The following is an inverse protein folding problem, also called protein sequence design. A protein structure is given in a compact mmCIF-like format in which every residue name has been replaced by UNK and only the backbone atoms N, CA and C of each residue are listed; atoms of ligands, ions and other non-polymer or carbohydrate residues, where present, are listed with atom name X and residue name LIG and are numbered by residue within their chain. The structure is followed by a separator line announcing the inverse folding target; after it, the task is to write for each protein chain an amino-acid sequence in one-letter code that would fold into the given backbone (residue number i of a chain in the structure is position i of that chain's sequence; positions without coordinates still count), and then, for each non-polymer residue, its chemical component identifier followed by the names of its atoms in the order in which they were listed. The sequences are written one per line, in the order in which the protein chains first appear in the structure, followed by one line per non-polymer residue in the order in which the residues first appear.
data_IF_162683811100
#
_entry.id   IF_162683811100
#
_cell.length_a   1.000
_cell.length_b   1.000
_cell.length_c   1.000
_cell.angle_alpha   90.00
_cell.angle_beta   90.00
_cell.angle_gamma   90.00
#
_symmetry.space_group_name_H-M   'P 1'
#
loop_
_entity.id
_entity.type
_entity.pdbx_description
1 polymer ?
#
# COMPACT_ATOMS: atom_id res chain seq x y z
N UNK A 1 -1.51 2.57 -14.80
CA UNK A 1 -3.05 2.03 -15.12
C UNK A 1 -3.52 2.55 -16.66
N UNK A 2 -2.85 3.87 -16.98
CA UNK A 2 -3.25 4.06 -18.42
C UNK A 2 -3.10 3.48 -19.42
N UNK A 3 -1.60 2.05 -19.92
CA UNK A 3 -1.48 1.62 -20.85
C UNK A 3 -2.82 0.08 -20.87
N UNK A 4 -3.94 -0.03 -19.57
CA UNK A 4 -4.62 -1.13 -19.69
C UNK A 4 -5.83 -0.34 -20.09
N UNK A 5 -6.16 1.09 -20.20
CA UNK A 5 -6.71 1.73 -20.98
C UNK A 5 -6.70 2.00 -22.12
N UNK A 6 -5.56 2.90 -22.87
CA UNK A 6 -4.96 2.83 -23.46
C UNK A 6 -4.85 1.00 -25.15
N UNK A 7 -4.83 0.13 -24.20
CA UNK A 7 -5.42 -1.23 -24.91
C UNK A 7 -6.94 -1.54 -24.88
N UNK A 8 -7.55 -0.83 -24.52
CA UNK A 8 -8.91 -1.10 -24.44
C UNK A 8 -9.72 -2.08 -23.38
N UNK A 9 -8.73 -2.74 -22.51
CA UNK A 9 -9.35 -3.55 -21.51
C UNK A 9 -9.99 -3.23 -20.40
N UNK A 10 -10.96 -4.03 -20.46
CA UNK A 10 -11.92 -3.81 -19.43
C UNK A 10 -11.92 -5.15 -17.95
N UNK A 11 -12.59 -4.74 -17.01
CA UNK A 11 -13.14 -6.01 -15.98
C UNK A 11 -13.12 -7.01 -16.20
N UNK A 12 -13.17 -7.36 -17.39
CA UNK A 12 -13.69 -8.51 -17.60
C UNK A 12 -13.26 -10.31 -17.81
N UNK A 13 -13.30 -11.36 -17.15
CA UNK A 13 -12.68 -12.15 -17.33
C UNK A 13 -11.53 -12.34 -18.28
N UNK A 14 -12.01 -12.04 -19.48
CA UNK A 14 -11.16 -12.36 -20.34
C UNK A 14 -10.18 -11.56 -20.63
N UNK A 15 -10.63 -10.52 -20.80
CA UNK A 15 -9.77 -8.77 -20.62
C UNK A 15 -8.54 -9.42 -19.54
N UNK A 16 -8.95 -9.59 -18.51
CA UNK A 16 -8.29 -10.17 -16.86
C UNK A 16 -6.71 -10.73 -17.57
N UNK A 17 -7.45 -12.16 -18.07
CA UNK A 17 -6.44 -13.09 -18.85
C UNK A 17 -5.77 -12.70 -19.41
N UNK A 18 -5.50 -11.65 -20.72
CA UNK A 18 -4.98 -10.96 -21.58
C UNK A 18 -4.03 -10.16 -20.69
N UNK A 19 -4.45 -9.51 -19.54
CA UNK A 19 -3.97 -8.48 -19.02
C UNK A 19 -2.60 -9.20 -18.72
N UNK A 20 -2.87 -10.16 -17.41
CA UNK A 20 -1.99 -10.78 -16.96
C UNK A 20 -0.90 -11.89 -17.76
N UNK A 21 -0.95 -12.48 -19.13
CA UNK A 21 -0.54 -12.49 -20.64
C UNK A 21 0.60 -12.05 -20.89
N UNK A 22 -0.35 -10.55 -20.82
CA UNK A 22 0.78 -9.41 -21.72
C UNK A 22 2.26 -9.16 -20.17
N UNK A 23 1.59 -8.49 -18.71
CA UNK A 23 2.61 -8.68 -18.24
C UNK A 23 3.16 -9.39 -17.67
N UNK A 24 3.06 -11.00 -17.96
CA UNK A 24 3.71 -12.06 -18.13
C UNK A 24 4.91 -12.12 -19.00
N UNK A 25 4.68 -11.23 -20.24
CA UNK A 25 5.56 -11.59 -21.13
C UNK A 25 6.43 -10.22 -21.32
N UNK A 26 6.43 -9.35 -19.97
CA UNK A 26 7.42 -8.51 -20.15
C UNK A 26 8.74 -8.69 -19.16
N UNK A 27 9.64 -7.52 -20.00
CA UNK A 27 11.25 -7.98 -19.14
C UNK A 27 10.91 -8.19 -17.99
N UNK A 28 12.09 -8.77 -17.38
CA UNK A 28 11.76 -8.91 -15.79
C UNK A 28 11.96 -7.24 -14.86
N UNK A 29 12.58 -6.34 -15.55
CA UNK A 29 12.77 -5.09 -15.17
C UNK A 29 11.96 -3.84 -15.65
N UNK A 30 10.92 -4.06 -16.66
CA UNK A 30 10.20 -3.79 -16.41
C UNK A 30 9.11 -3.45 -15.07
N UNK A 31 8.36 -1.50 -15.60
CA UNK A 31 7.82 -1.02 -14.70
C UNK A 31 6.53 -2.15 -13.90
N UNK A 32 5.89 -2.35 -14.97
CA UNK A 32 4.92 -3.34 -14.96
C UNK A 32 4.56 -4.55 -14.10
N UNK A 33 6.18 -5.55 -14.27
CA UNK A 33 6.37 -6.68 -14.05
C UNK A 33 6.30 -6.66 -12.79
N UNK A 34 6.18 -5.80 -11.97
CA UNK A 34 6.63 -5.90 -10.29
C UNK A 34 4.41 -5.90 -9.57
N UNK A 35 4.08 -6.24 -10.64
CA UNK A 35 2.62 -6.44 -10.06
C UNK A 35 2.26 -7.76 -10.22
N UNK A 36 3.85 -8.58 -10.37
CA UNK A 36 3.68 -10.17 -10.19
C UNK A 36 3.97 -10.42 -8.79
N UNK A 37 4.94 -9.76 -7.74
CA UNK A 37 4.43 -9.69 -6.69
C UNK A 37 3.56 -10.19 -5.86
N UNK A 38 2.60 -9.34 -6.11
CA UNK A 38 1.26 -9.08 -5.27
C UNK A 38 0.29 -10.71 -5.33
N UNK A 39 -0.01 -11.47 -4.45
CA UNK A 39 -0.83 -12.46 -4.18
C UNK A 39 -2.21 -12.19 -5.55
N UNK A 40 -2.88 -11.09 -5.52
CA UNK A 40 -3.92 -10.51 -5.96
C UNK A 40 -3.70 -10.35 -7.56
N UNK A 41 -2.27 -10.54 -8.21
CA UNK A 41 -2.14 -10.82 -9.43
C UNK A 41 -2.40 -12.32 -9.78
N UNK A 42 -2.71 -13.35 -8.94
CA UNK A 42 -3.20 -14.74 -9.63
C UNK A 42 -4.32 -15.56 -9.43
N UNK A 43 -5.05 -13.78 -8.87
CA UNK A 43 -6.70 -14.42 -8.95
C UNK A 43 -7.49 -13.50 -9.72
N UNK A 44 -8.71 -13.99 -10.24
CA UNK A 44 -9.33 -13.04 -10.71
C UNK A 44 -10.09 -11.86 -10.26
N UNK A 45 -10.60 -12.29 -9.45
CA UNK A 45 -11.11 -11.43 -8.17
C UNK A 45 -9.91 -10.21 -7.88
N UNK A 46 -9.08 -10.58 -7.69
CA UNK A 46 -7.78 -10.29 -7.08
C UNK A 46 -7.08 -9.21 -8.21
N UNK A 47 -6.90 -9.77 -9.61
CA UNK A 47 -6.35 -8.68 -10.60
C UNK A 47 -6.85 -7.97 -11.01
N UNK A 48 -8.54 -8.23 -10.94
CA UNK A 48 -9.78 -7.20 -10.96
C UNK A 48 -9.34 -6.04 -10.00
N UNK A 49 -9.15 -6.16 -8.95
CA UNK A 49 -8.99 -5.15 -8.11
C UNK A 49 -7.78 -4.16 -8.03
N UNK A 50 -6.81 -4.86 -8.39
CA UNK A 50 -5.17 -4.76 -8.54
C UNK A 50 -5.36 -3.47 -9.72
N UNK A 51 -5.62 -4.13 -11.29
CA UNK A 51 -5.58 -3.54 -12.39
C UNK A 51 -6.70 -2.56 -12.62
N UNK A 52 -8.09 -2.81 -12.39
CA UNK A 52 -9.06 -2.04 -12.95
C UNK A 52 -9.81 -1.31 -11.52
N UNK A 53 -9.60 -1.48 -10.27
CA UNK A 53 -10.44 -0.96 -9.27
C UNK A 53 -9.79 0.85 -8.87
N UNK A 54 -11.00 1.78 -9.77
CA UNK A 54 -10.95 3.27 -9.86
C UNK A 54 -11.33 3.83 -8.80
N UNK A 55 -11.49 3.12 -7.37
CA UNK A 55 -11.51 3.56 -5.88
C UNK A 55 -10.16 3.36 -5.14
N UNK A 56 -9.19 3.09 -5.75
CA UNK A 56 -7.92 3.19 -4.88
C UNK A 56 -7.62 4.85 -4.45
N UNK A 57 -8.30 5.07 -3.36
CA UNK A 57 -7.74 6.59 -2.93
C UNK A 57 -6.30 6.50 -2.09
N UNK A 58 -5.46 7.03 -2.95
CA UNK A 58 -4.23 6.52 -2.28
C UNK A 58 -4.02 7.65 -0.94
N UNK A 59 -4.55 6.83 0.11
CA UNK A 59 -4.02 7.45 1.53
C UNK A 59 -2.38 7.27 1.46
N UNK A 60 -2.33 8.62 1.80
CA UNK A 60 -0.71 8.90 2.67
C UNK A 60 -1.05 9.04 4.05
N UNK A 61 -0.22 8.53 5.23
CA UNK A 61 -0.14 9.20 6.21
C UNK A 61 -0.49 10.26 7.04
N UNK A 62 -0.13 11.12 6.54
CA UNK A 62 -0.46 12.25 6.85
C UNK A 62 -2.49 12.65 6.34
N UNK A 63 -2.29 12.28 5.50
CA UNK A 63 -4.38 11.48 5.59
C UNK A 63 -5.27 11.03 6.24
N UNK A 64 -4.12 9.91 6.54
CA UNK A 64 -4.90 8.99 7.55
C UNK A 64 -4.78 9.77 8.98
N UNK A 65 -3.42 10.52 9.34
CA UNK A 65 -3.36 11.13 10.89
C UNK A 65 -4.80 12.40 10.86
N UNK A 66 -5.11 12.61 9.63
CA UNK A 66 -6.56 13.82 9.57
C UNK A 66 -7.24 13.05 9.66
N UNK A 67 -7.76 11.80 9.25
CA UNK A 67 -9.25 10.81 9.29
C UNK A 67 -8.81 10.57 10.73
N UNK A 68 -7.71 9.83 11.32
CA UNK A 68 -8.11 9.13 12.72
C UNK A 68 -8.37 10.38 13.81
N UNK A 69 -7.39 11.75 13.56
CA UNK A 69 -8.48 13.19 14.60
C UNK A 69 -9.76 13.40 14.03
N UNK A 70 -10.26 12.97 12.78
CA UNK A 70 -11.56 13.67 12.53
C UNK A 70 -12.32 12.69 13.05
N UNK A 71 -11.70 11.20 13.24
CA UNK A 71 -13.09 10.32 14.34
C UNK A 71 -12.53 9.74 15.57
N UNK A 72 -11.60 11.28 15.85
CA UNK A 72 -11.38 10.74 17.40
C UNK A 72 -10.72 9.75 18.25
N UNK A 73 -10.09 8.93 17.22
CA UNK A 73 -8.90 8.18 17.33
C UNK A 73 -7.64 7.97 17.50
N UNK A 74 -7.28 7.15 18.69
CA UNK A 74 -5.11 7.59 18.91
C UNK A 74 -4.55 6.02 17.97
N UNK A 75 -4.06 7.04 17.68
CA UNK A 75 -2.88 5.76 17.46
C UNK A 75 -2.24 4.28 17.83
N UNK A 76 -2.13 3.25 18.02
CA UNK A 76 -1.60 2.55 19.50
C UNK A 76 -0.23 1.96 18.84
N UNK A 77 -0.37 1.88 17.40
CA UNK A 77 1.18 1.81 16.17
C UNK A 77 0.61 0.93 14.74
N UNK A 78 1.56 0.82 13.67
CA UNK A 78 1.72 -0.29 13.00
C UNK A 78 1.99 -1.36 13.07
N UNK A 79 0.76 -2.42 12.55
CA UNK A 79 1.66 -3.73 12.15
C UNK A 79 2.40 -4.20 11.23
N UNK A 80 4.11 -3.57 11.43
CA UNK A 80 5.06 -3.96 10.48
C UNK A 80 4.89 -5.46 9.88
N UNK A 81 5.44 -5.97 8.65
CA UNK A 81 5.21 -6.96 8.21
C UNK A 81 7.04 -7.85 8.91
N UNK A 82 7.90 -6.56 8.65
CA UNK A 82 9.23 -6.45 8.72
C UNK A 82 9.45 -6.00 9.89
N UNK A 83 10.74 -6.66 10.47
CA UNK A 83 11.19 -5.54 11.69
C UNK A 83 12.09 -5.19 11.99
N UNK A 84 12.75 -4.68 10.78
CA UNK A 84 13.74 -3.99 9.89
C UNK A 84 13.71 -2.86 10.11
N UNK A 85 11.92 -3.02 9.57
CA UNK A 85 11.16 -1.32 9.59
C UNK A 85 11.38 -0.93 10.74
N UNK A 86 10.92 -1.71 11.79
CA UNK A 86 10.97 -1.46 13.17
C UNK A 86 12.21 -0.59 13.72
N UNK A 87 13.44 -1.30 13.51
CA UNK A 87 15.08 -0.78 13.93
C UNK A 87 15.45 0.35 13.35
N UNK A 88 15.21 0.59 11.88
CA UNK A 88 15.07 1.58 11.38
C UNK A 88 14.27 2.65 11.99
N UNK A 89 13.09 2.96 12.23
CA UNK A 89 12.65 3.86 12.73
C UNK A 89 12.73 4.35 14.34
N UNK A 90 13.32 3.60 15.06
CA UNK A 90 13.76 3.42 16.64
C UNK A 90 14.92 4.41 16.56
N UNK A 91 16.01 3.48 15.12
CA UNK A 91 17.49 4.35 15.21
C UNK A 91 17.41 6.05 14.82
N UNK A 92 15.90 6.30 13.73
CA UNK A 92 15.46 7.77 13.28
C UNK A 92 15.27 8.59 14.43
N UNK A 93 14.38 8.11 15.10
CA UNK A 93 13.48 8.68 15.53
C UNK A 93 13.29 8.33 17.54
N UNK A 94 14.44 8.34 18.14
CA UNK A 94 14.74 8.02 19.28
C UNK A 94 13.64 8.67 20.39
N UNK A 95 13.21 9.79 20.20
CA UNK A 95 12.16 10.57 20.93
C UNK A 95 11.01 10.18 20.85
N UNK A 96 10.69 9.03 20.43
CA UNK A 96 9.04 8.06 19.65
C UNK A 96 9.88 6.66 19.55
N UNK A 97 9.07 6.72 20.86
CA UNK A 97 10.17 4.71 21.04
C UNK A 97 8.68 3.63 21.13
N UNK A 98 7.35 4.60 21.11
CA UNK A 98 6.41 4.00 21.01
C UNK A 98 5.84 4.02 19.79
N UNK A 99 6.31 4.51 18.58
CA UNK A 99 6.10 4.87 17.23
C UNK A 99 4.71 4.95 16.75
N UNK A 100 4.33 6.08 17.53
CA UNK A 100 3.02 6.64 17.65
C UNK A 100 2.58 7.76 16.85
N UNK A 101 3.95 8.55 16.30
CA UNK A 101 3.91 9.47 15.62
C UNK A 101 3.15 9.72 13.70
N UNK A 102 2.55 9.42 13.39
CA UNK A 102 2.00 9.17 11.79
C UNK A 102 3.52 10.54 11.21
N UNK A 103 3.24 11.33 11.38
CA UNK A 103 4.52 12.07 10.95
C UNK A 103 6.09 11.64 10.76
N UNK A 104 6.61 11.01 12.09
CA UNK A 104 8.04 10.22 11.68
C UNK A 104 7.70 8.91 10.76
N UNK A 105 6.42 8.69 10.84
CA UNK A 105 6.02 7.42 9.67
C UNK A 105 6.26 7.58 8.19
N UNK A 106 5.66 9.46 8.15
CA UNK A 106 6.11 9.59 6.91
C UNK A 106 7.47 10.26 6.16
N UNK A 107 8.25 10.57 7.02
CA UNK A 107 9.43 10.83 6.99
C UNK A 107 10.46 9.53 6.64
N UNK A 108 10.00 8.62 7.71
CA UNK A 108 10.66 7.12 7.23
C UNK A 108 10.43 6.51 5.08
N UNK A 109 9.04 6.59 5.64
CA UNK A 109 8.50 5.96 3.87
C UNK A 109 9.26 7.07 2.82
N UNK A 110 8.99 8.51 2.81
CA UNK A 110 10.11 8.92 2.30
C UNK A 110 11.31 8.26 1.76
N UNK A 111 12.23 8.45 2.80
CA UNK A 111 13.67 7.42 2.36
C UNK A 111 13.47 5.77 2.00
N UNK A 112 12.55 5.26 2.86
CA UNK A 112 12.01 4.05 2.51
C UNK A 112 11.12 3.23 1.68
N UNK A 113 11.24 3.43 0.42
CA UNK A 113 9.75 3.67 -0.41
C UNK A 113 8.83 2.48 -0.20
N UNK A 114 9.64 1.18 -0.03
CA UNK A 114 9.33 0.00 -0.13
C UNK A 114 8.98 -0.21 1.77
N UNK A 115 8.88 0.53 2.92
CA UNK A 115 8.48 -0.11 4.03
C UNK A 115 7.03 -0.47 3.87
N UNK A 116 6.33 -0.10 3.44
CA UNK A 116 4.71 0.00 2.97
C UNK A 116 4.23 -0.50 2.23
N UNK A 117 4.84 -1.40 0.77
CA UNK A 117 4.85 -1.85 -0.56
C UNK A 117 3.68 -2.54 -0.72
N UNK A 118 2.50 -2.79 0.26
CA UNK A 118 1.94 -3.62 0.40
C UNK A 118 0.48 -2.34 0.77
N UNK A 119 0.26 -2.18 2.20
CA UNK A 119 -1.08 -1.53 2.79
C UNK A 119 -0.46 -0.86 4.21
N UNK A 120 -0.93 0.16 4.93
CA UNK A 120 -0.81 0.58 6.00
C UNK A 120 -2.10 -0.52 6.95
N UNK A 121 -1.46 -1.26 7.44
CA UNK A 121 -2.33 -1.85 8.52
C UNK A 121 -1.85 -1.02 10.03
N UNK A 122 -3.11 -0.63 10.95
CA UNK A 122 -2.92 -0.05 11.73
C UNK A 122 -3.67 -0.40 13.33
N UNK A 123 -3.07 -0.04 14.20
CA UNK A 123 -3.65 -0.33 15.53
C UNK A 123 -4.50 1.02 16.08
N UNK A 124 -6.13 1.12 16.04
CA UNK A 124 -6.18 2.44 16.85
C UNK A 124 -7.33 1.98 17.63
N UNK A 125 -7.19 3.25 19.06
CA UNK A 125 -8.16 2.82 20.41
C UNK A 125 -9.33 4.07 20.40
N UNK A 126 -10.41 3.73 20.38
CA UNK A 126 -11.38 4.83 20.17
C UNK A 126 -11.75 5.13 21.85
N UNK A 127 -11.08 6.07 22.30
CA UNK A 127 -12.03 6.83 23.54
C UNK A 127 -13.19 6.59 23.90
N UNK A 128 -14.13 5.84 24.53
CA UNK A 128 -15.11 6.12 24.42
C UNK A 128 -15.02 6.36 26.20
N UNK A 129 -15.21 7.83 25.97
CA UNK A 129 -14.83 8.11 27.75
C UNK A 129 -16.10 7.62 28.89
#
# INVERSE_FOLDING_TARGET
RDWIAAEGLGPSPNDIRLARRHILGLAPDHAHRSMTEFADFYSISGTRDLLFHVREQCFTLPKIKAALEQLGLSLIGLNLPDDRIRDIYRTMFPGDAAMTDLNNWARLEAKQPDAFRQMYNLWCWKDDG
#
